data_IF_546922877406
#
_entry.id   IF_546922877406
#
_cell.length_a   1.000
_cell.length_b   1.000
_cell.length_c   1.000
_cell.angle_alpha   90.00
_cell.angle_beta   90.00
_cell.angle_gamma   90.00
#
_symmetry.space_group_name_H-M   'P 1'
#
loop_
_entity.id
_entity.type
_entity.pdbx_description
1 polymer ?
#
# COMPACT_ATOMS: atom_id res chain seq x y z
N UNK A 1 -15.66 24.68 -9.73
CA UNK A 1 -14.19 24.90 -10.18
C UNK A 1 -13.39 23.15 -9.84
N UNK A 2 -13.46 22.43 -10.67
CA UNK A 2 -12.64 21.15 -10.32
C UNK A 2 -11.55 21.21 -10.26
N UNK A 3 -11.21 21.41 -9.32
CA UNK A 3 -9.71 21.67 -8.36
C UNK A 3 -8.97 20.74 -8.28
N UNK A 4 -8.85 19.76 -9.37
CA UNK A 4 -7.81 18.48 -9.04
C UNK A 4 -8.15 17.05 -9.51
N UNK A 5 -7.11 15.93 -9.57
CA UNK A 5 -7.24 14.90 -10.45
C UNK A 5 -8.03 13.78 -9.48
N UNK A 6 -8.08 13.92 -8.01
CA UNK A 6 -9.16 13.57 -7.25
C UNK A 6 -10.71 14.36 -7.33
N UNK A 7 -11.44 13.77 -7.63
CA UNK A 7 -12.65 14.54 -7.30
C UNK A 7 -13.24 14.83 -5.89
N UNK A 8 -13.25 15.78 -5.14
CA UNK A 8 -13.93 16.17 -3.77
C UNK A 8 -12.70 16.07 -3.00
N UNK A 9 -11.47 16.61 -3.60
CA UNK A 9 -9.98 16.48 -2.60
C UNK A 9 -9.92 17.19 -1.99
N UNK A 10 -10.81 18.01 -1.50
CA UNK A 10 -10.51 19.73 -0.83
C UNK A 10 -11.45 19.53 0.36
N UNK A 11 -12.44 18.52 0.31
CA UNK A 11 -13.34 17.92 1.08
C UNK A 11 -12.61 17.20 2.92
N UNK A 12 -12.72 18.26 3.79
CA UNK A 12 -12.41 17.45 5.15
C UNK A 12 -13.19 16.50 5.60
N UNK A 13 -12.87 14.89 4.48
CA UNK A 13 -13.61 14.13 5.09
C UNK A 13 -12.58 12.78 5.57
N UNK A 14 -13.28 11.75 6.33
CA UNK A 14 -12.20 10.38 7.21
C UNK A 14 -12.14 9.56 5.93
N UNK A 15 -10.99 9.43 5.86
CA UNK A 15 -10.08 8.29 5.12
C UNK A 15 -9.92 7.15 5.50
N UNK A 16 -10.09 6.46 4.62
CA UNK A 16 -9.89 4.73 5.05
C UNK A 16 -9.07 4.22 4.08
N UNK A 17 -7.81 3.93 4.76
CA UNK A 17 -7.31 3.10 4.09
C UNK A 17 -6.80 1.88 4.67
N UNK A 18 -7.15 1.05 3.67
CA UNK A 18 -6.71 -0.53 3.95
C UNK A 18 -5.14 -1.02 3.56
N UNK A 19 -4.55 -1.80 4.35
CA UNK A 19 -2.74 -2.27 4.11
C UNK A 19 -2.93 -3.73 5.13
N UNK A 20 -2.51 -4.47 3.40
CA UNK A 20 -2.55 -6.28 4.12
C UNK A 20 -0.79 -6.59 3.95
N UNK A 21 -0.67 -7.23 5.02
CA UNK A 21 0.77 -7.82 4.54
C UNK A 21 0.86 -9.14 4.89
N UNK A 22 1.41 -10.13 4.31
CA UNK A 22 1.52 -11.58 4.48
C UNK A 22 2.80 -11.57 4.21
N UNK A 23 3.31 -12.81 5.07
CA UNK A 23 4.96 -13.00 5.02
C UNK A 23 5.15 -15.09 5.22
N UNK A 24 5.60 -15.71 4.79
CA UNK A 24 6.01 -17.16 4.64
C UNK A 24 7.85 -16.74 4.84
N UNK A 25 7.61 -17.55 5.76
CA UNK A 25 9.13 -18.21 6.17
C UNK A 25 9.59 -19.66 5.72
N UNK A 26 10.86 -19.88 5.25
CA UNK A 26 11.68 -20.87 4.56
C UNK A 26 11.78 -22.00 5.50
N UNK A 27 12.57 -21.28 6.78
CA UNK A 27 13.48 -21.65 7.59
C UNK A 27 12.72 -23.54 7.76
N UNK A 28 11.37 -24.29 8.16
CA UNK A 28 10.95 -24.81 8.42
C UNK A 28 11.30 -25.88 6.97
N UNK A 29 11.83 -25.26 5.64
CA UNK A 29 11.60 -25.84 4.70
C UNK A 29 13.21 -26.35 4.33
N UNK A 30 14.19 -25.99 5.57
CA UNK A 30 15.83 -25.66 5.14
C UNK A 30 16.05 -24.50 4.30
N UNK A 31 15.09 -24.10 3.66
CA UNK A 31 15.24 -22.84 2.83
C UNK A 31 15.90 -21.31 3.99
N UNK A 32 16.51 -20.82 3.72
CA UNK A 32 17.02 -19.58 4.34
C UNK A 32 16.90 -18.40 3.73
N UNK A 33 15.77 -18.22 3.13
CA UNK A 33 14.52 -17.31 2.46
C UNK A 33 13.28 -16.71 3.26
N UNK A 34 12.78 -15.83 3.70
CA UNK A 34 11.74 -15.29 3.47
C UNK A 34 10.89 -14.91 2.13
N UNK A 35 10.07 -15.20 2.23
CA UNK A 35 8.59 -14.51 1.40
C UNK A 35 7.87 -13.02 1.56
N UNK A 36 8.25 -12.05 1.31
CA UNK A 36 6.67 -11.19 1.81
C UNK A 36 5.67 -10.78 0.31
N UNK A 37 4.57 -10.57 1.21
CA UNK A 37 3.65 -9.97 0.12
C UNK A 37 3.27 -8.35 0.81
N UNK A 38 2.89 -7.25 0.16
CA UNK A 38 2.61 -6.42 0.77
C UNK A 38 1.49 -5.81 -0.31
N UNK A 39 0.48 -5.22 0.27
CA UNK A 39 -0.93 -5.01 -0.43
C UNK A 39 -1.22 -3.56 0.30
N UNK A 40 -0.64 -2.37 -0.31
CA UNK A 40 -1.19 -1.04 0.45
C UNK A 40 -2.07 -0.68 -0.34
N UNK A 41 -2.87 0.23 0.30
CA UNK A 41 -4.30 0.85 -0.32
C UNK A 41 -4.56 -0.30 -1.27
N UNK A 42 -5.39 -1.55 -0.34
CA UNK A 42 -6.25 -2.47 -1.09
C UNK A 42 -7.62 -1.94 -1.19
N UNK A 43 -8.03 -0.85 -0.35
CA UNK A 43 -9.15 -0.36 -1.09
C UNK A 43 -9.40 0.34 -2.50
N UNK A 44 -8.21 1.05 -3.09
CA UNK A 44 -7.37 1.85 -3.64
C UNK A 44 -8.01 3.33 -3.72
N UNK A 45 -8.22 3.63 -2.52
CA UNK A 45 -8.76 4.72 -2.36
C UNK A 45 -8.03 6.23 -2.84
N UNK A 46 -8.56 7.10 -3.52
CA UNK A 46 -7.66 8.09 -3.98
C UNK A 46 -8.56 9.70 -2.97
N UNK A 47 -7.15 10.24 -2.26
CA UNK A 47 -7.29 11.04 -1.47
C UNK A 47 -5.84 12.11 -1.47
N UNK A 48 -6.44 13.28 -1.08
CA UNK A 48 -5.59 14.56 -1.21
C UNK A 48 -4.74 14.57 0.03
N UNK A 49 -3.62 14.43 0.62
CA UNK A 49 -3.00 13.88 2.30
C UNK A 49 -2.33 15.58 2.22
N UNK A 50 -1.84 16.61 1.40
CA UNK A 50 -2.02 18.03 1.51
C UNK A 50 -2.16 18.62 -0.07
N UNK A 51 -2.68 19.80 0.16
CA UNK A 51 -2.77 20.25 -1.49
C UNK A 51 -1.97 20.39 -2.36
N UNK A 52 -2.52 19.70 -3.55
CA UNK A 52 -1.75 19.12 -4.64
C UNK A 52 -0.49 17.89 -3.81
N UNK A 53 -0.64 17.03 -3.24
CA UNK A 53 -0.06 15.75 -2.90
C UNK A 53 -1.33 15.06 -3.11
N UNK A 54 -0.98 14.17 -4.09
CA UNK A 54 -1.89 12.36 -3.73
C UNK A 54 -1.55 11.31 -3.22
N UNK A 55 -2.11 11.00 -2.25
CA UNK A 55 -2.23 10.06 -1.40
C UNK A 55 -1.94 9.09 -2.67
N UNK A 56 -0.82 8.09 -1.95
CA UNK A 56 -0.14 6.52 -2.90
C UNK A 56 -1.34 5.90 -3.47
N UNK A 57 -1.25 5.38 -4.98
CA UNK A 57 -2.22 4.79 -5.35
C UNK A 57 -1.89 3.54 -5.02
N UNK A 58 -2.34 2.29 -5.21
CA UNK A 58 -2.33 1.09 -4.76
C UNK A 58 -1.11 0.39 -4.99
N UNK A 59 -0.50 0.02 -4.50
CA UNK A 59 0.29 -1.03 -4.51
C UNK A 59 1.03 -2.04 -4.08
N UNK A 60 0.75 -3.11 -5.03
CA UNK A 60 1.43 -4.32 -4.47
C UNK A 60 2.74 -4.73 -5.04
N UNK A 61 3.76 -4.64 -3.56
CA UNK A 61 4.97 -5.72 -3.52
C UNK A 61 5.34 -6.95 -3.24
N UNK A 62 6.25 -7.69 -3.91
CA UNK A 62 6.59 -8.99 -3.76
C UNK A 62 8.33 -8.79 -3.26
N UNK A 63 8.49 -8.84 -2.00
CA UNK A 63 9.93 -8.97 -1.64
C UNK A 63 10.28 -10.52 -0.96
N UNK A 64 11.22 -11.06 -1.59
CA UNK A 64 11.76 -12.18 -1.83
C UNK A 64 13.40 -12.06 -0.98
N UNK A 65 13.52 -12.21 0.22
CA UNK A 65 14.84 -12.06 1.18
C UNK A 65 15.48 -13.57 1.17
N UNK A 66 16.67 -13.40 0.54
CA UNK A 66 17.38 -14.35 0.92
C UNK A 66 18.27 -14.37 1.94
N UNK A 67 18.84 -15.66 3.06
CA UNK A 67 19.37 -15.27 4.32
C UNK A 67 20.66 -16.06 4.28
N UNK A 68 21.50 -15.83 3.51
CA UNK A 68 22.57 -16.42 3.35
C UNK A 68 23.84 -15.41 3.82
#
# INVERSE_FOLDING_TARGET
>A
MKLGLVPDGDKRVQVFVLDLRTGINFYSMCIPANLFLNLNNALNYNYVEMIGNISPIRNISLNLQFLF
#
